data_IF_877367296865
#
_entry.id   IF_877367296865
#
_cell.length_a   1.000
_cell.length_b   1.000
_cell.length_c   1.000
_cell.angle_alpha   90.00
_cell.angle_beta   90.00
_cell.angle_gamma   90.00
#
_symmetry.space_group_name_H-M   'P 1'
#
loop_
_entity.id
_entity.type
_entity.pdbx_description
1 polymer ?
#
# COMPACT_ATOMS: atom_id res chain seq x y z
N UNK A 1 -9.57 22.98 5.42
CA UNK A 1 -8.87 21.77 4.66
C UNK A 1 -7.53 21.56 6.38
N UNK A 2 -7.45 20.57 6.65
CA UNK A 2 -6.02 20.56 7.81
C UNK A 2 -5.09 20.47 7.33
N UNK A 3 -3.78 20.95 7.59
CA UNK A 3 -2.22 20.87 7.63
C UNK A 3 -2.02 19.61 6.91
N UNK A 4 -2.70 18.43 7.46
CA UNK A 4 -2.18 16.97 6.98
C UNK A 4 -3.21 16.29 6.22
N UNK A 5 -4.42 16.70 5.64
CA UNK A 5 -5.16 16.68 4.41
C UNK A 5 -4.18 17.32 3.47
N UNK A 6 -4.25 18.73 3.18
CA UNK A 6 -2.98 19.24 2.69
C UNK A 6 -1.97 18.83 2.01
N UNK A 7 -1.25 18.37 3.12
CA UNK A 7 0.38 17.33 3.00
C UNK A 7 -0.51 15.84 2.21
N UNK A 8 -1.10 15.76 2.35
CA UNK A 8 -1.76 14.13 1.78
C UNK A 8 -2.22 14.22 0.04
N UNK A 9 -2.68 15.46 0.42
CA UNK A 9 -3.00 15.84 -1.03
C UNK A 9 -1.92 15.77 -2.01
N UNK A 10 -1.38 16.80 -1.61
CA UNK A 10 -0.17 17.44 -2.43
C UNK A 10 0.64 15.98 -2.19
N UNK A 11 0.85 15.29 -1.52
CA UNK A 11 1.68 14.07 -1.62
C UNK A 11 1.09 13.19 -2.57
N UNK A 12 -0.36 12.84 -2.63
CA UNK A 12 -0.54 11.97 -3.78
C UNK A 12 -0.74 12.51 -4.55
N UNK A 13 -0.87 13.93 -5.41
CA UNK A 13 -1.02 14.05 -6.81
C UNK A 13 0.60 14.36 -7.16
N UNK A 14 1.77 14.80 -6.12
CA UNK A 14 3.12 14.09 -6.78
C UNK A 14 3.12 12.66 -7.51
N UNK A 15 2.77 11.65 -6.15
CA UNK A 15 2.76 10.13 -6.95
C UNK A 15 1.80 10.11 -7.79
N UNK A 16 0.74 9.85 -8.27
CA UNK A 16 -0.09 9.84 -9.32
C UNK A 16 0.71 10.52 -10.54
N UNK A 17 1.21 11.89 -10.56
CA UNK A 17 2.06 12.52 -11.89
C UNK A 17 3.23 11.29 -11.88
N UNK A 18 3.73 11.07 -11.02
CA UNK A 18 5.07 10.25 -11.20
C UNK A 18 4.83 8.83 -11.88
N UNK A 19 3.66 7.96 -11.41
CA UNK A 19 3.41 7.13 -11.48
C UNK A 19 2.76 6.48 -12.98
N UNK A 20 1.77 7.44 -13.16
CA UNK A 20 1.09 7.57 -14.44
C UNK A 20 2.57 7.97 -15.78
N UNK A 21 3.39 8.60 -15.01
CA UNK A 21 4.28 9.13 -16.39
C UNK A 21 5.31 8.06 -16.35
N UNK A 22 5.88 7.18 -15.08
CA UNK A 22 6.11 5.92 -15.21
C UNK A 22 5.53 4.44 -16.12
N UNK A 23 4.31 4.68 -15.89
CA UNK A 23 3.59 3.55 -16.41
C UNK A 23 3.48 3.76 -18.10
N UNK A 24 3.25 4.87 -18.21
CA UNK A 24 3.29 5.78 -19.80
C UNK A 24 4.44 5.32 -20.45
N UNK A 25 5.43 5.40 -19.88
CA UNK A 25 7.05 5.03 -20.10
C UNK A 25 7.71 3.69 -20.36
N UNK A 26 5.89 2.63 -19.71
CA UNK A 26 6.70 1.19 -19.38
C UNK A 26 7.62 0.91 -18.61
N UNK A 27 8.41 1.68 -17.89
CA UNK A 27 8.92 1.66 -17.17
C UNK A 27 8.79 1.34 -15.46
N UNK A 28 7.29 0.88 -15.25
CA UNK A 28 7.02 0.62 -14.06
C UNK A 28 5.38 -0.04 -14.77
N UNK A 29 5.37 -1.59 -13.92
CA UNK A 29 4.08 -2.47 -14.27
C UNK A 29 2.98 -0.97 -13.66
N UNK A 30 1.92 -1.78 -14.85
CA UNK A 30 0.64 -0.82 -14.34
C UNK A 30 -0.16 -1.29 -12.72
N UNK A 31 -0.01 -2.85 -12.71
CA UNK A 31 -0.68 -3.16 -11.52
C UNK A 31 -0.22 -2.79 -10.21
N UNK A 32 1.10 -2.86 -10.55
CA UNK A 32 2.21 -1.91 -8.57
C UNK A 32 1.88 -0.58 -8.70
N UNK A 33 1.64 0.11 -9.99
CA UNK A 33 0.98 1.43 -10.13
C UNK A 33 -0.27 2.07 -9.42
N UNK A 34 -1.19 0.70 -9.39
CA UNK A 34 -2.54 0.64 -9.33
C UNK A 34 -2.18 0.03 -7.45
N UNK A 35 -1.73 -0.32 -7.20
CA UNK A 35 -1.92 -0.92 -5.70
C UNK A 35 -1.07 0.04 -4.97
N UNK A 36 0.10 0.77 -5.62
CA UNK A 36 0.67 1.99 -5.40
C UNK A 36 -0.01 3.33 -4.72
N UNK A 37 -0.77 3.66 -5.48
CA UNK A 37 -1.97 4.74 -5.40
C UNK A 37 -3.07 4.79 -4.93
N UNK A 38 -3.62 3.24 -4.89
CA UNK A 38 -4.46 2.50 -3.75
C UNK A 38 -3.97 2.50 -2.15
N UNK A 39 -2.60 2.64 -2.30
CA UNK A 39 -2.19 2.87 -0.63
C UNK A 39 -2.08 4.90 -0.13
N UNK A 40 -1.61 5.35 -1.54
CA UNK A 40 -1.81 6.92 -1.12
C UNK A 40 -3.20 7.47 -1.16
N UNK A 41 -4.38 6.92 -1.70
CA UNK A 41 -5.74 7.50 -2.03
C UNK A 41 -6.15 6.89 -0.02
N UNK A 42 -6.18 5.69 0.14
CA UNK A 42 -5.84 5.22 1.56
C UNK A 42 -5.49 6.32 2.39
N UNK A 43 -4.22 6.58 2.39
CA UNK A 43 -3.49 7.71 3.29
C UNK A 43 -4.00 8.76 3.26
N UNK A 44 -4.17 9.62 2.20
CA UNK A 44 -5.33 10.59 1.81
C UNK A 44 -6.67 10.94 2.44
N UNK A 45 -7.30 9.75 2.46
CA UNK A 45 -8.87 9.55 3.51
C UNK A 45 -8.32 9.50 4.87
N UNK A 46 -7.45 8.70 4.98
CA UNK A 46 -7.32 8.55 6.76
C UNK A 46 -6.73 9.81 7.44
N UNK A 47 -6.02 11.14 6.42
CA UNK A 47 -5.62 12.43 6.41
C UNK A 47 -7.04 13.15 6.26
N UNK A 48 -8.29 12.72 6.20
CA UNK A 48 -9.61 13.54 5.67
C UNK A 48 -9.37 14.42 4.85
N UNK A 49 -8.81 14.06 3.82
CA UNK A 49 -8.88 14.80 2.69
C UNK A 49 -9.93 14.45 2.05
N UNK A 50 -10.93 15.63 1.87
CA UNK A 50 -12.25 15.72 1.20
C UNK A 50 -12.41 15.06 -0.22
N UNK A 51 -13.52 14.41 -0.23
CA UNK A 51 -13.64 13.22 -1.54
C UNK A 51 -13.71 13.89 -2.54
N UNK A 52 -14.22 14.81 -2.66
CA UNK A 52 -14.72 15.01 -4.07
C UNK A 52 -12.88 16.26 -4.65
N UNK A 53 -12.07 16.21 -3.40
CA UNK A 53 -10.37 16.54 -4.49
C UNK A 53 -9.98 15.26 -4.80
N UNK A 54 -10.56 14.38 -4.18
CA UNK A 54 -9.56 13.02 -4.14
C UNK A 54 -10.00 12.95 -5.36
N UNK A 55 -11.88 12.62 -5.91
CA UNK A 55 -12.23 12.11 -7.06
C UNK A 55 -11.72 12.75 -8.38
N UNK A 56 -11.25 14.46 -7.87
CA UNK A 56 -10.40 14.99 -8.85
C UNK A 56 -9.20 14.33 -9.71
N UNK A 57 -8.37 13.66 -8.71
CA UNK A 57 -7.10 13.19 -8.98
C UNK A 57 -7.50 12.30 -9.42
N UNK A 58 -7.97 11.10 -9.04
CA UNK A 58 -7.99 9.45 -8.96
C UNK A 58 -9.01 8.99 -10.16
N UNK A 59 -9.20 10.29 -11.21
CA UNK A 59 -10.18 9.66 -12.36
C UNK A 59 -9.29 8.46 -12.86
N UNK A 60 -10.31 7.12 -12.46
CA UNK A 60 -10.27 5.65 -13.51
C UNK A 60 -9.27 5.26 -13.57
N UNK A 61 -8.96 4.44 -12.91
CA UNK A 61 -8.38 3.11 -13.84
C UNK A 61 -9.00 2.83 -14.75
N UNK A 62 -8.45 2.82 -16.24
CA UNK A 62 -9.71 2.72 -17.25
C UNK A 62 -9.57 1.03 -17.35
N UNK A 63 -11.10 0.93 -17.17
CA UNK A 63 -11.23 0.01 -18.17
C UNK A 63 -13.12 0.74 -17.92
N UNK A 64 -13.40 1.85 -19.02
CA UNK A 64 -14.77 1.78 -19.84
C UNK A 64 -15.03 3.13 -20.33
N UNK A 65 -14.96 3.29 -21.29
CA UNK A 65 -15.37 4.03 -22.14
C UNK A 65 -17.07 4.11 -22.61
N UNK A 66 -17.62 3.05 -21.28
CA UNK A 66 -18.96 3.91 -21.50
C UNK A 66 -19.43 4.49 -20.20
N UNK A 67 -18.78 4.82 -19.85
CA UNK A 67 -19.52 5.82 -18.15
C UNK A 67 -19.29 7.63 -18.30
N UNK A 68 -19.95 7.87 -19.54
CA UNK A 68 -20.18 9.41 -20.15
C UNK A 68 -20.71 10.48 -18.62
N UNK A 69 -21.57 9.46 -18.03
CA UNK A 69 -22.12 9.66 -16.33
C UNK A 69 -20.98 9.53 -15.35
N UNK A 70 -20.24 10.73 -14.91
CA UNK A 70 -19.78 10.41 -13.75
C UNK A 70 -19.99 9.78 -12.53
N UNK A 71 -18.95 8.38 -12.11
CA UNK A 71 -19.72 8.06 -10.85
C UNK A 71 -20.06 8.91 -9.87
N UNK A 72 -21.40 8.82 -9.65
CA UNK A 72 -21.95 9.72 -8.25
C UNK A 72 -20.91 9.83 -6.92
N UNK A 73 -20.78 10.67 -6.36
CA UNK A 73 -19.64 10.65 -4.78
C UNK A 73 -19.87 9.65 -3.96
N UNK A 74 -21.06 9.48 -3.97
CA UNK A 74 -21.41 8.17 -2.89
C UNK A 74 -20.97 6.52 -3.96
N UNK A 75 -20.86 6.37 -4.91
CA UNK A 75 -20.13 5.35 -5.94
C UNK A 75 -18.71 5.37 -5.44
N UNK A 76 -18.37 6.56 -5.83
CA UNK A 76 -16.79 6.36 -5.22
C UNK A 76 -16.63 6.07 -4.13
N UNK A 77 -17.30 7.00 -3.22
CA UNK A 77 -17.15 6.24 -1.73
C UNK A 77 -16.90 4.75 -1.65
N UNK A 78 -18.52 4.29 -2.37
CA UNK A 78 -18.05 2.78 -2.14
C UNK A 78 -17.31 1.56 -2.88
N UNK A 79 -16.96 2.17 -3.87
CA UNK A 79 -15.24 1.40 -4.02
C UNK A 79 -14.16 1.86 -3.46
N UNK A 80 -14.54 3.42 -3.20
CA UNK A 80 -13.04 3.00 -2.18
C UNK A 80 -12.92 2.50 -0.71
N UNK A 81 -14.08 2.42 -0.14
CA UNK A 81 -14.71 1.49 0.97
C UNK A 81 -14.00 -0.23 0.12
N UNK A 82 -14.16 -0.20 -0.62
CA UNK A 82 -14.37 -1.87 -0.94
C UNK A 82 -12.83 -2.10 -1.19
N UNK A 83 -12.05 -1.61 -2.25
CA UNK A 83 -10.58 -1.50 -2.27
C UNK A 83 -9.54 -0.59 -1.78
N UNK A 84 -9.80 0.04 -0.52
CA UNK A 84 -8.61 0.59 -0.18
C UNK A 84 -7.86 -0.29 0.42
N UNK A 85 -6.68 -0.22 0.73
CA UNK A 85 -5.93 -1.07 1.31
C UNK A 85 -6.21 -0.80 2.76
N UNK A 86 -6.14 -1.84 3.49
CA UNK A 86 -6.62 -1.82 5.11
C UNK A 86 -5.06 -0.65 5.81
N UNK A 87 -5.26 -0.53 6.97
CA UNK A 87 -3.95 0.73 7.69
C UNK A 87 -2.63 -0.89 7.68
N UNK A 88 -2.57 -1.66 7.89
CA UNK A 88 -1.45 -2.55 7.75
C UNK A 88 -1.16 -2.92 6.70
N UNK A 89 -1.59 -2.32 5.24
CA UNK A 89 -1.01 -2.29 4.01
C UNK A 89 -0.11 -1.16 3.45
N UNK A 90 -0.92 0.05 3.93
CA UNK A 90 -0.73 1.25 3.57
C UNK A 90 0.11 1.82 3.89
N UNK A 91 0.28 2.00 5.64
CA UNK A 91 1.42 2.18 6.76
C UNK A 91 2.73 2.05 5.83
N UNK A 92 2.87 0.79 5.38
CA UNK A 92 4.49 0.51 4.95
C UNK A 92 4.80 1.39 4.07
N UNK A 93 4.05 1.58 3.20
CA UNK A 93 3.95 2.82 2.37
C UNK A 93 4.65 4.25 2.81
N UNK A 94 3.91 4.32 3.55
CA UNK A 94 3.63 5.63 4.22
C UNK A 94 5.41 6.01 4.99
N UNK A 95 5.67 5.18 5.90
CA UNK A 95 6.52 4.90 6.56
C UNK A 95 8.29 4.42 5.12
N UNK A 96 8.20 3.67 4.50
CA UNK A 96 8.96 3.72 3.19
C UNK A 96 9.16 4.87 2.51
N UNK A 97 8.44 5.81 2.31
CA UNK A 97 8.47 7.29 1.73
C UNK A 97 8.99 8.27 2.36
N UNK A 98 8.83 8.11 3.94
CA UNK A 98 9.41 9.28 4.97
C UNK A 98 10.49 9.00 5.13
N UNK A 99 10.99 7.57 4.87
CA UNK A 99 12.61 7.04 5.20
C UNK A 99 13.20 7.19 3.93
N UNK A 100 13.14 7.09 2.88
CA UNK A 100 13.93 7.95 1.48
C UNK A 100 13.83 8.84 1.38
N UNK A 101 12.88 9.67 1.71
CA UNK A 101 13.05 11.20 1.60
C UNK A 101 14.25 11.56 2.61
N UNK A 102 14.10 11.24 3.94
CA UNK A 102 14.84 11.98 4.97
C UNK A 102 16.28 12.19 4.81
N UNK A 103 17.44 11.05 4.20
CA UNK A 103 18.47 10.96 3.63
C UNK A 103 19.01 11.98 2.84
N UNK A 104 18.06 12.52 2.13
CA UNK A 104 17.98 13.45 1.06
C UNK A 104 18.00 14.70 1.27
N UNK A 105 16.57 14.79 2.07
CA UNK A 105 16.99 16.52 2.91
C UNK A 105 18.13 16.56 3.69
N UNK A 106 18.74 15.80 4.53
CA UNK A 106 19.76 16.05 5.18
C UNK A 106 20.51 16.29 4.69
N UNK A 107 20.68 15.70 3.41
CA UNK A 107 22.08 15.55 2.42
C UNK A 107 21.88 17.62 1.73
N UNK A 108 20.81 17.99 1.53
CA UNK A 108 20.70 19.17 0.87
C UNK A 108 19.77 20.09 1.57
N UNK A 109 20.44 20.69 2.89
CA UNK A 109 19.43 21.28 3.77
C UNK A 109 19.43 22.61 3.21
N UNK A 110 19.68 23.12 1.92
CA UNK A 110 19.49 24.26 1.59
C UNK A 110 17.85 24.68 0.20
N UNK A 111 17.27 23.31 0.09
CA UNK A 111 16.82 22.52 -0.66
C UNK A 111 15.40 22.82 0.45
N UNK A 112 14.70 23.78 0.44
CA UNK A 112 13.31 24.26 1.26
C UNK A 112 12.22 23.53 0.58
N UNK A 113 12.06 22.82 -0.73
CA UNK A 113 10.78 22.33 -1.27
C UNK A 113 10.99 20.57 -0.51
N UNK A 114 12.58 19.87 -0.52
CA UNK A 114 12.61 18.72 -0.15
C UNK A 114 12.68 18.92 1.24
N UNK A 115 12.76 19.76 2.20
CA UNK A 115 12.89 19.81 3.87
C UNK A 115 11.24 19.93 3.93
N UNK A 116 10.48 20.95 3.29
CA UNK A 116 9.14 20.97 3.45
C UNK A 116 8.39 19.39 3.42
N UNK A 117 9.22 18.88 2.33
CA UNK A 117 8.39 17.67 1.60
C UNK A 117 8.41 16.85 3.01
N UNK A 118 9.87 16.59 3.48
CA UNK A 118 10.56 15.82 4.81
C UNK A 118 9.22 15.77 5.76
N UNK A 119 9.24 17.41 5.69
CA UNK A 119 8.42 17.36 7.21
C UNK A 119 6.91 16.84 7.30
N UNK A 120 6.34 17.06 5.97
CA UNK A 120 4.74 16.54 6.03
C UNK A 120 4.64 15.26 5.62
N UNK A 121 5.59 14.27 5.24
CA UNK A 121 5.68 12.87 5.23
C UNK A 121 6.01 12.54 6.73
N UNK A 122 6.63 13.17 7.79
CA UNK A 122 6.80 13.02 8.78
C UNK A 122 5.89 12.90 9.71
N UNK A 123 4.93 14.38 9.64
CA UNK A 123 3.89 14.26 10.38
C UNK A 123 2.69 13.72 10.09
N UNK A 124 2.70 13.29 8.30
CA UNK A 124 1.72 12.02 8.40
C UNK A 124 1.79 10.59 9.20
N UNK A 125 3.04 10.37 9.01
CA UNK A 125 3.65 9.36 9.57
C UNK A 125 2.62 9.19 10.94
N UNK A 126 3.72 10.08 11.62
CA UNK A 126 3.53 10.23 13.25
C UNK A 126 1.97 10.20 13.31
N UNK A 127 1.53 11.21 12.63
CA UNK A 127 -0.56 11.10 12.49
C UNK A 127 -1.46 10.15 12.40
N UNK A 128 -0.56 9.70 11.55
CA UNK A 128 -1.49 7.95 10.90
C UNK A 128 -1.13 6.97 11.83
N UNK A 129 -0.11 7.02 12.51
CA UNK A 129 0.29 5.60 13.44
C UNK A 129 0.97 4.58 12.09
N UNK A 130 2.47 5.41 11.53
CA UNK A 130 3.17 4.34 10.19
C UNK A 130 4.39 4.30 11.08
N UNK A 131 4.62 4.13 12.02
CA UNK A 131 5.97 4.11 12.91
C UNK A 131 6.59 3.10 12.62
N UNK A 132 7.94 3.08 12.53
CA UNK A 132 8.79 1.93 12.41
C UNK A 132 8.74 0.42 13.37
N UNK A 133 8.19 0.50 14.10
CA UNK A 133 7.59 -0.69 15.12
C UNK A 133 6.72 -1.50 14.55
N UNK A 134 6.44 -1.14 13.48
CA UNK A 134 4.58 -1.92 12.59
C UNK A 134 5.81 -2.64 11.89
N UNK A 135 6.35 -3.67 12.14
CA UNK A 135 6.94 -4.99 11.20
C UNK A 135 5.50 -5.10 10.03
N UNK A 136 5.73 -4.35 8.47
CA UNK A 136 5.11 -5.14 7.36
C UNK A 136 5.01 -6.56 8.12
N UNK A 137 3.60 -6.83 8.05
CA UNK A 137 2.90 -8.46 7.65
C UNK A 137 3.25 -8.87 6.06
N UNK A 138 4.35 -9.15 5.91
CA UNK A 138 4.85 -10.21 4.78
C UNK A 138 3.55 -10.44 4.33
N UNK A 139 3.72 -9.56 2.83
CA UNK A 139 2.48 -10.45 1.74
C UNK A 139 3.57 -11.15 0.79
N UNK A 140 4.19 -12.19 1.40
CA UNK A 140 5.09 -12.95 0.52
C UNK A 140 3.75 -14.40 1.12
N UNK A 141 2.83 -14.66 -0.24
CA UNK A 141 2.23 -16.17 -0.63
C UNK A 141 0.93 -15.67 -0.57
N UNK A 142 0.03 -15.80 -1.65
CA UNK A 142 -1.13 -16.38 -1.24
C UNK A 142 -1.75 -15.88 -2.64
N UNK A 143 -0.98 -15.12 -3.85
CA UNK A 143 -1.56 -15.55 -4.78
C UNK A 143 -1.52 -16.48 -6.00
N UNK A 144 -0.50 -17.52 -5.71
CA UNK A 144 -0.41 -18.43 -6.26
C UNK A 144 -1.08 -19.91 -5.59
N UNK A 145 -2.31 -20.30 -4.86
CA UNK A 145 -2.91 -21.67 -4.93
C UNK A 145 -4.50 -21.37 -5.92
N UNK A 146 -4.52 -21.12 -6.53
CA UNK A 146 -6.09 -21.26 -7.39
C UNK A 146 -5.37 -22.31 -8.79
N UNK A 147 -5.18 -23.36 -8.30
CA UNK A 147 -4.97 -24.82 -9.02
C UNK A 147 -4.79 -25.57 -8.34
N UNK A 148 -5.48 -26.82 -7.88
CA UNK A 148 -5.47 -28.45 -7.64
C UNK A 148 -5.52 -28.98 -6.42
N UNK A 149 -6.85 -28.43 -5.73
CA UNK A 149 -7.26 -29.42 -5.18
C UNK A 149 -7.30 -31.25 -5.48
N UNK A 150 -6.90 -32.09 -5.38
CA UNK A 150 -6.53 -33.09 -5.61
C UNK A 150 -5.17 -33.99 -4.96
N UNK A 151 -5.08 -34.83 -3.74
CA UNK A 151 -3.94 -35.52 -3.29
C UNK A 151 -4.07 -35.67 -1.86
N UNK A 152 -4.67 -36.60 -1.13
CA UNK A 152 -4.58 -36.95 0.12
C UNK A 152 -3.58 -37.51 1.11
N UNK A 153 -3.57 -37.42 1.61
CA UNK A 153 -2.23 -37.29 2.87
C UNK A 153 -1.89 -39.02 2.83
N UNK A 154 -0.57 -39.13 3.46
CA UNK A 154 0.10 -40.38 4.15
C UNK A 154 0.25 -39.93 5.49
N UNK A 155 -0.56 -41.05 6.30
CA UNK A 155 -0.42 -40.95 7.79
C UNK A 155 0.75 -40.72 8.39
N UNK A 156 0.98 -40.46 9.46
CA UNK A 156 1.74 -40.51 10.52
C UNK A 156 2.22 -41.96 10.80
N UNK A 157 4.17 -42.00 11.02
CA UNK A 157 4.59 -43.74 10.82
C UNK A 157 5.07 -43.00 12.38
N UNK A 158 4.71 -43.48 13.42
CA UNK A 158 5.33 -43.97 14.90
C UNK A 158 6.58 -44.55 14.61
N UNK A 159 7.89 -43.89 15.71
CA UNK A 159 8.70 -44.68 15.22
C UNK A 159 9.34 -45.33 16.10
N UNK A 160 9.61 -47.14 15.52
CA UNK A 160 9.87 -48.19 16.11
C UNK A 160 11.38 -47.67 17.09
N UNK A 161 10.86 -48.87 17.97
CA UNK A 161 12.23 -48.62 19.14
C UNK A 161 13.21 -49.65 18.79
N UNK A 162 14.51 -49.10 18.75
CA UNK A 162 15.77 -49.92 18.66
C UNK A 162 15.87 -51.57 19.33
N UNK A 163 15.92 -52.52 18.45
CA UNK A 163 15.86 -53.32 18.68
C UNK A 163 16.89 -54.03 20.08
N UNK A 164 17.60 -53.45 20.95
CA UNK A 164 18.36 -53.97 21.95
C UNK A 164 17.52 -53.92 23.07
N UNK A 165 16.43 -53.39 23.27
CA UNK A 165 15.48 -53.78 24.12
C UNK A 165 14.72 -55.21 24.37
N UNK A 166 14.76 -56.05 23.64
CA UNK A 166 14.19 -57.23 23.33
C UNK A 166 14.35 -58.55 23.92
N UNK A 167 16.20 -58.45 24.75
CA UNK A 167 16.05 -59.67 25.89
C UNK A 167 16.46 -59.38 27.08
N UNK A 168 15.24 -59.17 27.84
CA UNK A 168 15.28 -59.31 29.21
C UNK A 168 13.88 -59.12 29.90
N UNK A 169 13.11 -60.30 29.90
CA UNK A 169 12.07 -61.02 30.42
C UNK A 169 11.46 -61.83 29.74
#
# INVERSE_FOLDING_TARGET
MTFLAAAALSEFRHRKASIDAAVAAGRFPRAKGEWALGCWLAIALAARVPVHELGAIYKFWADDEADQGGLTGAALLAELHRRCPMPSQWRPELARARDQIAPRARANPTDQALGLRHLHLEALAIHLGADPEDPPRHWEGDHAQHGGGAGEQPAASEPERPEYERKAA
#
